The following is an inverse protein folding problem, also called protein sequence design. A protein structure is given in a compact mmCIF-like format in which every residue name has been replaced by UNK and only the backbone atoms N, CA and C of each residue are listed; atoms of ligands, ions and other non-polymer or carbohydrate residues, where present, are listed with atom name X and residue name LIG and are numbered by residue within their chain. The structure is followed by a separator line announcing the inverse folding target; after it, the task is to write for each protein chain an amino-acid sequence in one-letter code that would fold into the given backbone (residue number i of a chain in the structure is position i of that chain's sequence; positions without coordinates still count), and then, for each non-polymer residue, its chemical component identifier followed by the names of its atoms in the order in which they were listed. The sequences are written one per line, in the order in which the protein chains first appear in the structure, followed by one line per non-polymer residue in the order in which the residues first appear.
data_IF_922547552126
#
_entry.id   IF_922547552126
#
_cell.length_a   1.000
_cell.length_b   1.000
_cell.length_c   1.000
_cell.angle_alpha   90.00
_cell.angle_beta   90.00
_cell.angle_gamma   90.00
#
_symmetry.space_group_name_H-M   'P 1'
#
loop_
_entity.id
_entity.type
_entity.pdbx_description
1 polymer ?
#
# COMPACT_ATOMS: atom_id res chain seq x y z
N UNK A 1 13.60 -14.77 -8.56
CA UNK A 1 13.75 -15.28 -7.06
C UNK A 1 12.33 -14.96 -6.32
N UNK A 2 11.69 -15.94 -6.00
CA UNK A 2 10.14 -15.28 -5.41
C UNK A 2 10.41 -14.57 -3.96
N UNK A 3 10.27 -12.94 -4.05
CA UNK A 3 9.49 -12.85 -2.94
C UNK A 3 8.52 -13.94 -2.06
N UNK A 4 9.07 -13.74 -0.92
CA UNK A 4 7.86 -14.41 0.11
C UNK A 4 6.68 -13.36 0.53
N UNK A 5 5.69 -13.44 0.58
CA UNK A 5 5.33 -12.66 1.65
C UNK A 5 5.82 -12.56 3.18
N UNK A 6 6.25 -13.69 4.01
CA UNK A 6 6.74 -13.50 5.07
C UNK A 6 8.30 -11.96 4.58
N UNK A 7 8.58 -12.29 3.74
CA UNK A 7 9.90 -11.34 3.12
C UNK A 7 9.41 -9.69 3.49
N UNK A 8 8.53 -9.73 2.39
CA UNK A 8 7.76 -8.68 2.59
C UNK A 8 7.07 -8.30 3.88
N UNK A 9 6.54 -9.37 5.10
CA UNK A 9 6.44 -8.99 6.07
C UNK A 9 7.37 -8.25 6.95
N UNK A 10 8.46 -8.81 6.97
CA UNK A 10 9.76 -8.52 7.99
C UNK A 10 10.17 -7.27 7.55
N UNK A 11 10.11 -6.77 6.45
CA UNK A 11 10.88 -5.75 5.91
C UNK A 11 9.87 -4.66 6.01
N UNK A 12 8.51 -4.75 6.37
CA UNK A 12 7.55 -3.60 6.67
C UNK A 12 7.63 -3.55 8.00
N UNK A 13 7.94 -4.44 8.78
CA UNK A 13 7.71 -4.05 10.32
C UNK A 13 9.49 -3.50 10.55
N UNK A 14 10.48 -3.78 9.89
CA UNK A 14 11.91 -3.61 10.27
C UNK A 14 11.41 -1.60 9.82
N UNK A 15 11.03 -1.25 8.56
CA UNK A 15 10.91 -0.14 8.12
C UNK A 15 9.62 1.07 8.94
N UNK A 16 9.18 0.03 9.55
CA UNK A 16 8.60 0.83 11.05
C UNK A 16 8.58 1.57 11.83
N UNK A 17 9.65 0.38 12.35
CA UNK A 17 10.48 0.59 14.21
C UNK A 17 11.25 1.19 14.22
N UNK A 18 11.77 2.44 13.33
CA UNK A 18 12.78 3.30 13.44
C UNK A 18 13.14 4.23 13.93
N UNK A 19 11.84 4.06 14.46
CA UNK A 19 11.72 5.87 16.05
C UNK A 19 12.11 4.56 17.14
N UNK A 20 11.54 2.66 17.02
CA UNK A 20 11.55 2.45 18.56
C UNK A 20 12.93 2.11 18.59
N UNK A 21 13.42 1.95 17.31
CA UNK A 21 14.99 1.53 16.91
C UNK A 21 16.12 2.79 17.96
N UNK A 22 15.82 3.93 16.96
CA UNK A 22 16.18 5.18 17.65
C UNK A 22 15.91 5.64 18.62
N UNK A 23 15.03 5.56 19.62
CA UNK A 23 14.40 5.51 21.06
C UNK A 23 15.36 4.66 21.75
N UNK A 24 15.35 3.49 21.43
CA UNK A 24 16.77 2.45 22.15
C UNK A 24 17.61 2.18 22.05
N UNK A 25 18.33 2.76 20.95
CA UNK A 25 19.53 3.67 20.96
C UNK A 25 19.96 4.55 21.69
N UNK A 26 19.04 5.85 21.41
CA UNK A 26 19.17 6.78 22.90
C UNK A 26 19.46 6.43 24.36
N UNK A 27 18.51 5.65 24.67
CA UNK A 27 18.17 4.48 25.81
C UNK A 27 19.82 4.45 26.10
N UNK A 28 19.90 3.29 25.28
CA UNK A 28 21.51 2.74 25.27
C UNK A 28 22.59 3.57 25.49
N UNK A 29 22.36 4.80 24.70
CA UNK A 29 23.58 5.76 25.11
C UNK A 29 23.20 6.38 26.41
N UNK A 30 22.11 6.52 27.05
CA UNK A 30 22.16 7.25 28.04
C UNK A 30 22.49 6.59 28.95
N UNK A 31 22.46 5.17 29.18
CA UNK A 31 22.92 3.96 30.64
C UNK A 31 24.54 3.87 30.13
N UNK A 32 25.32 3.70 28.68
CA UNK A 32 26.45 3.65 28.77
C UNK A 32 27.25 4.79 28.91
N UNK A 33 26.63 6.21 28.82
CA UNK A 33 27.55 6.98 29.36
C UNK A 33 27.53 7.26 30.44
N UNK A 34 26.67 6.69 31.76
CA UNK A 34 26.11 6.65 32.67
C UNK A 34 25.67 8.00 33.31
N UNK A 35 24.91 9.09 32.25
CA UNK A 35 24.08 10.34 32.40
C UNK A 35 22.86 9.59 33.31
N UNK A 36 22.46 8.70 33.65
CA UNK A 36 21.85 7.69 34.13
C UNK A 36 21.87 8.11 35.69
N UNK A 37 23.04 8.55 35.89
CA UNK A 37 23.45 8.34 37.51
C UNK A 37 23.01 9.78 37.64
N UNK A 38 22.84 11.01 37.11
CA UNK A 38 22.75 12.17 37.46
C UNK A 38 21.27 12.66 37.43
N UNK A 39 20.34 11.69 36.94
CA UNK A 39 18.83 11.98 36.90
C UNK A 39 17.90 12.32 38.05
N UNK A 40 18.79 12.46 39.21
CA UNK A 40 18.32 12.89 40.75
C UNK A 40 18.72 14.51 40.65
N UNK A 41 19.48 14.93 39.81
CA UNK A 41 19.91 16.26 39.98
C UNK A 41 19.93 17.05 38.18
N UNK A 42 18.50 17.03 37.61
CA UNK A 42 18.67 17.24 36.35
C UNK A 42 19.49 18.78 35.60
N UNK A 43 19.96 19.88 36.74
CA UNK A 43 20.41 20.51 36.30
C UNK A 43 22.00 20.49 36.63
N UNK A 44 22.64 19.11 37.12
CA UNK A 44 23.85 18.55 36.87
C UNK A 44 24.24 18.86 35.46
N UNK A 45 25.76 19.81 35.50
CA UNK A 45 26.29 19.78 34.06
C UNK A 45 26.88 19.02 33.54
N UNK A 46 27.81 17.86 34.59
CA UNK A 46 28.65 16.90 34.28
C UNK A 46 27.20 16.03 33.58
N UNK A 47 26.06 15.48 34.37
CA UNK A 47 25.20 14.67 33.58
C UNK A 47 24.63 15.29 32.30
N UNK A 48 24.40 16.76 32.11
CA UNK A 48 24.00 17.43 30.75
C UNK A 48 25.07 17.07 29.53
N UNK A 49 26.74 17.67 30.14
CA UNK A 49 27.41 17.20 29.12
C UNK A 49 27.30 15.66 28.99
N UNK A 50 27.09 14.72 29.52
CA UNK A 50 27.34 12.87 29.53
C UNK A 50 26.32 13.29 28.91
N UNK A 51 25.13 13.44 28.47
CA UNK A 51 23.80 13.14 27.89
C UNK A 51 24.43 13.70 26.21
N UNK A 52 24.91 15.18 26.65
CA UNK A 52 25.38 15.76 25.23
C UNK A 52 26.16 14.77 24.45
N UNK A 53 26.60 14.04 24.78
CA UNK A 53 27.78 12.94 23.42
C UNK A 53 26.94 12.34 22.91
N UNK A 54 25.53 12.00 23.54
CA UNK A 54 24.61 10.71 22.74
C UNK A 54 24.32 11.78 21.58
N UNK A 55 23.80 12.69 21.55
CA UNK A 55 23.39 13.86 20.42
C UNK A 55 24.56 14.84 19.25
N UNK A 56 25.53 14.66 20.04
CA UNK A 56 26.67 15.94 19.10
C UNK A 56 27.66 14.76 18.70
N UNK A 57 27.59 13.15 19.82
CA UNK A 57 28.90 12.62 18.61
C UNK A 57 28.56 11.93 16.98
N UNK A 58 29.14 12.57 16.56
CA UNK A 58 28.99 12.27 14.78
C UNK A 58 28.65 10.93 14.41
N UNK A 59 29.05 9.77 15.18
CA UNK A 59 29.24 8.77 15.08
C UNK A 59 27.75 7.93 15.15
N UNK A 60 26.99 8.66 16.97
CA UNK A 60 26.32 8.42 17.03
C UNK A 60 24.56 8.92 15.98
N UNK A 61 25.49 9.72 15.80
CA UNK A 61 24.52 10.47 14.43
C UNK A 61 24.38 9.46 13.34
N UNK A 62 25.35 9.60 12.94
CA UNK A 62 25.60 8.21 11.68
C UNK A 62 25.28 7.00 11.87
N UNK A 63 25.18 6.54 12.70
CA UNK A 63 24.42 4.94 13.58
C UNK A 63 23.01 5.08 13.33
N UNK A 64 22.39 6.04 14.03
CA UNK A 64 20.79 6.69 13.66
C UNK A 64 20.39 7.00 12.35
N UNK A 65 21.23 7.95 11.75
CA UNK A 65 21.10 7.98 10.29
C UNK A 65 20.84 6.61 9.60
N UNK A 66 21.49 5.81 9.41
CA UNK A 66 21.68 4.43 8.61
C UNK A 66 20.12 3.35 9.42
N UNK A 67 20.22 3.46 10.85
CA UNK A 67 19.21 3.03 11.02
C UNK A 67 17.82 3.37 10.81
N UNK A 68 17.94 4.65 10.75
CA UNK A 68 16.91 5.30 10.07
C UNK A 68 16.25 4.50 8.83
N UNK A 69 17.16 5.17 7.96
CA UNK A 69 16.90 4.93 6.21
C UNK A 69 17.44 3.41 5.94
N UNK A 70 18.54 2.79 6.25
CA UNK A 70 18.66 1.74 5.93
C UNK A 70 17.25 0.77 5.29
N UNK A 71 16.51 0.16 6.34
CA UNK A 71 15.25 -0.33 6.14
C UNK A 71 14.51 0.14 4.88
N UNK A 72 14.52 1.46 4.78
CA UNK A 72 13.45 2.23 3.64
C UNK A 72 14.33 2.18 2.49
N UNK A 73 15.38 2.06 2.55
CA UNK A 73 16.29 2.23 1.00
C UNK A 73 16.22 0.52 0.42
N UNK A 74 16.65 -0.50 1.57
CA UNK A 74 16.15 -1.81 1.08
C UNK A 74 14.62 -2.05 0.60
N UNK A 75 13.52 -1.42 0.79
CA UNK A 75 12.56 -1.65 0.65
C UNK A 75 12.25 -1.02 -0.98
N UNK A 76 13.13 0.35 -0.79
CA UNK A 76 12.84 1.40 -1.98
C UNK A 76 13.40 0.81 -3.58
N UNK A 77 14.75 -0.27 -3.14
CA UNK A 77 15.18 -0.60 -3.83
C UNK A 77 14.63 -2.18 -4.45
N UNK A 78 13.86 -2.60 -3.42
CA UNK A 78 12.91 -4.04 -3.69
C UNK A 78 11.95 -3.63 -4.63
N UNK A 79 11.33 -2.93 -4.38
CA UNK A 79 9.94 -1.96 -5.07
C UNK A 79 10.33 -1.84 -6.72
N UNK A 80 11.63 -0.94 -6.64
CA UNK A 80 12.46 -0.77 -8.18
C UNK A 80 12.75 -1.65 -8.95
N UNK A 81 13.46 -3.15 -7.82
CA UNK A 81 13.71 -4.55 -8.67
C UNK A 81 12.25 -5.14 -9.28
N UNK A 82 11.26 -5.05 -8.43
CA UNK A 82 9.65 -5.28 -8.87
C UNK A 82 9.36 -5.19 -9.59
N UNK A 83 9.59 -3.61 -10.38
CA UNK A 83 9.13 -2.94 -11.06
C UNK A 83 9.56 -3.37 -12.37
N UNK A 84 10.76 -3.05 -12.46
CA UNK A 84 12.21 -3.80 -13.17
C UNK A 84 11.61 -4.91 -13.80
N UNK A 85 11.64 -5.64 -13.00
CA UNK A 85 11.26 -7.23 -13.44
C UNK A 85 9.71 -7.59 -14.06
N UNK A 86 9.11 -6.68 -13.90
CA UNK A 86 7.64 -6.94 -13.91
C UNK A 86 7.85 -6.44 -15.85
N UNK A 87 8.23 -5.30 -16.21
CA UNK A 87 8.76 -5.02 -17.06
C UNK A 87 9.01 -5.08 -18.02
N UNK A 88 10.34 -6.42 -17.60
CA UNK A 88 10.89 -6.91 -18.46
C UNK A 88 10.11 -8.59 -18.73
N UNK A 89 9.04 -9.34 -18.08
CA UNK A 89 8.21 -10.12 -18.28
C UNK A 89 7.37 -9.13 -19.65
N UNK A 90 6.70 -8.27 -19.32
CA UNK A 90 5.86 -7.26 -20.02
C UNK A 90 6.29 -7.37 -21.44
N UNK A 91 7.93 -7.56 -21.69
CA UNK A 91 8.38 -7.42 -22.79
C UNK A 91 8.89 -8.26 -23.56
N UNK A 92 8.97 -9.45 -22.93
CA UNK A 92 9.25 -10.48 -23.37
C UNK A 92 8.57 -11.57 -23.09
N UNK A 93 6.89 -11.56 -23.11
CA UNK A 93 5.58 -12.19 -22.81
C UNK A 93 6.55 -13.86 -23.08
N UNK A 94 6.10 -15.13 -22.35
CA UNK A 94 6.99 -16.61 -22.19
C UNK A 94 6.38 -17.39 -23.25
N UNK A 95 6.57 -17.91 -24.42
CA UNK A 95 6.29 -18.29 -25.30
C UNK A 95 5.17 -19.80 -25.32
N UNK A 96 5.15 -19.87 -23.77
CA UNK A 96 4.73 -21.64 -24.01
C UNK A 96 4.08 -21.37 -22.55
N UNK A 97 2.55 -21.94 -22.53
CA UNK A 97 1.97 -22.15 -21.01
C UNK A 97 2.81 -22.52 -19.68
N UNK A 98 4.24 -22.65 -19.88
CA UNK A 98 4.57 -22.83 -18.37
C UNK A 98 5.03 -21.80 -17.80
N UNK A 99 4.25 -20.44 -17.85
CA UNK A 99 4.73 -19.12 -17.01
C UNK A 99 3.49 -19.05 -16.26
N UNK A 100 2.41 -19.60 -16.30
CA UNK A 100 1.28 -19.48 -14.95
C UNK A 100 2.66 -19.71 -13.64
N UNK A 101 3.48 -18.35 -13.20
CA UNK A 101 4.23 -18.37 -11.93
C UNK A 101 3.42 -18.83 -11.05
N UNK A 102 2.77 -19.92 -11.21
CA UNK A 102 2.32 -20.19 -9.78
C UNK A 102 3.60 -19.69 -8.80
N UNK A 103 2.45 -19.33 -7.78
CA UNK A 103 3.10 -18.52 -6.63
C UNK A 103 3.25 -20.12 -5.92
N UNK A 104 3.84 -20.80 -6.10
CA UNK A 104 3.94 -22.00 -5.05
C UNK A 104 3.87 -21.77 -3.71
N UNK A 105 3.70 -21.75 -2.58
CA UNK A 105 3.98 -21.45 -1.02
C UNK A 105 4.79 -22.30 -0.62
N UNK A 106 5.73 -22.06 -0.33
CA UNK A 106 7.12 -22.71 0.43
C UNK A 106 7.00 -23.66 1.53
N UNK A 107 5.65 -23.58 1.90
CA UNK A 107 5.32 -25.17 2.56
C UNK A 107 3.97 -25.45 2.42
N UNK A 108 3.98 -26.90 1.93
CA UNK A 108 3.09 -27.20 2.00
C UNK A 108 1.94 -27.57 2.98
N UNK A 109 1.04 -27.07 3.33
CA UNK A 109 -0.03 -26.58 4.72
C UNK A 109 -0.99 -27.78 4.28
N UNK A 110 -1.21 -28.76 3.98
CA UNK A 110 -2.45 -29.80 2.98
C UNK A 110 -2.37 -30.74 4.58
N UNK A 111 -1.11 -30.83 5.03
CA UNK A 111 -1.13 -31.92 6.36
C UNK A 111 -1.44 -31.83 7.50
N UNK A 112 -1.97 -30.33 7.67
CA UNK A 112 -2.10 -30.15 9.19
C UNK A 112 -3.75 -30.01 8.68
N UNK A 113 -4.74 -30.76 9.81
CA UNK A 113 -5.71 -31.02 10.02
C UNK A 113 -6.68 -29.89 11.22
N UNK A 114 -6.93 -29.25 10.55
CA UNK A 114 -8.04 -28.48 11.54
C UNK A 114 -7.35 -27.27 12.55
N UNK A 115 -6.25 -26.59 12.34
CA UNK A 115 -5.46 -25.53 13.04
C UNK A 115 -7.17 -24.41 12.92
N UNK A 116 -7.33 -24.02 11.93
CA UNK A 116 -8.33 -23.10 11.93
C UNK A 116 -9.67 -22.80 12.63
N UNK A 117 -10.22 -24.13 13.16
CA UNK A 117 -11.24 -24.02 14.18
C UNK A 117 -10.67 -23.76 15.47
N UNK A 118 -9.73 -24.28 15.89
CA UNK A 118 -9.15 -24.51 17.01
C UNK A 118 -8.27 -22.75 17.30
N UNK A 119 -7.90 -22.31 16.00
CA UNK A 119 -7.35 -20.64 16.58
C UNK A 119 -8.80 -20.19 16.41
N UNK A 120 -9.48 -20.07 15.91
CA UNK A 120 -10.85 -19.09 16.01
C UNK A 120 -11.13 -19.29 17.14
N UNK A 121 -11.54 -21.07 17.63
CA UNK A 121 -12.19 -20.84 19.35
C UNK A 121 -11.08 -20.33 20.04
N UNK A 122 -9.62 -20.37 20.02
CA UNK A 122 -8.87 -20.29 21.44
C UNK A 122 -8.32 -18.50 21.28
N UNK A 123 -8.73 -18.01 20.22
CA UNK A 123 -8.93 -16.50 19.98
C UNK A 123 -10.72 -16.06 20.32
N UNK A 124 -11.61 -16.69 20.49
CA UNK A 124 -13.11 -16.26 20.97
C UNK A 124 -12.89 -16.44 22.43
N UNK A 125 -12.10 -17.34 22.97
CA UNK A 125 -11.97 -18.07 24.43
C UNK A 125 -10.95 -16.86 25.20
N UNK A 126 -10.19 -16.17 24.02
CA UNK A 126 -9.31 -15.28 24.84
C UNK A 126 -9.83 -13.35 24.99
N UNK A 127 -11.15 -13.13 24.02
CA UNK A 127 -11.73 -12.11 23.74
C UNK A 127 -13.12 -12.53 24.91
N UNK A 128 -13.67 -13.97 24.62
CA UNK A 128 -14.28 -13.60 25.92
C UNK A 128 -14.00 -13.37 27.29
N UNK A 129 -12.78 -13.74 27.72
CA UNK A 129 -12.34 -13.99 28.97
C UNK A 129 -11.49 -11.97 29.05
N UNK A 130 -11.83 -11.32 27.91
CA UNK A 130 -11.18 -9.99 28.39
C UNK A 130 -12.71 -9.12 28.37
N UNK A 131 -13.94 -9.55 28.13
CA UNK A 131 -15.45 -9.27 28.42
C UNK A 131 -15.74 -9.70 29.45
N UNK A 132 -15.46 -10.98 30.10
CA UNK A 132 -15.95 -11.16 31.59
C UNK A 132 -15.50 -10.45 32.86
N UNK A 133 -14.07 -10.01 32.86
CA UNK A 133 -13.81 -9.25 34.40
C UNK A 133 -14.13 -7.88 34.68
N UNK A 134 -15.57 -7.39 33.80
CA UNK A 134 -16.28 -6.08 34.60
C UNK A 134 -17.68 -6.94 35.09
N UNK A 135 -17.71 -7.39 36.12
CA UNK A 135 -18.98 -7.44 37.01
C UNK A 135 -18.87 -9.22 37.81
N UNK A 136 -18.54 -8.91 39.14
CA UNK A 136 -18.65 -9.42 40.38
C UNK A 136 -18.72 -9.17 41.83
N UNK A 137 -20.01 -8.72 42.00
CA UNK A 137 -20.88 -8.52 43.40
C UNK A 137 -21.20 -9.79 43.69
N UNK A 138 -21.13 -10.17 44.93
CA UNK A 138 -22.00 -11.67 44.99
C UNK A 138 -23.26 -11.34 45.56
N UNK A 139 -24.51 -11.59 45.44
CA UNK A 139 -25.44 -11.66 46.40
C UNK A 139 -26.69 -12.79 45.76
N UNK A 140 -27.02 -13.86 46.39
CA UNK A 140 -27.95 -14.25 46.67
C UNK A 140 -29.57 -14.94 45.55
N UNK A 141 -29.69 -16.20 45.61
CA UNK A 141 -30.89 -16.56 45.64
C UNK A 141 -31.96 -16.89 44.58
N UNK A 142 -32.22 -18.45 44.13
CA UNK A 142 -33.74 -18.27 44.24
C UNK A 142 -33.71 -19.32 42.40
N UNK A 143 -33.89 -20.12 42.74
CA UNK A 143 -35.43 -21.67 42.34
C UNK A 143 -35.40 -21.65 40.79
N UNK A 144 -34.87 -22.23 40.18
CA UNK A 144 -35.43 -24.00 39.38
C UNK A 144 -36.63 -24.13 38.36
N UNK A 145 -36.61 -24.71 37.56
CA UNK A 145 -36.71 -24.41 36.51
C UNK A 145 -37.65 -25.09 35.56
N UNK A 146 -37.89 -25.02 34.04
CA UNK A 146 -38.87 -25.81 32.87
C UNK A 146 -38.44 -25.18 31.93
N UNK A 147 -38.01 -26.93 30.78
CA UNK A 147 -37.52 -26.81 29.46
C UNK A 147 -39.25 -27.36 28.91
N UNK A 148 -39.54 -27.46 27.30
CA UNK A 148 -38.61 -27.13 26.39
C UNK A 148 -40.11 -26.80 25.17
N UNK A 149 -39.74 -26.41 23.93
CA UNK A 149 -39.82 -27.58 22.55
C UNK A 149 -40.74 -26.07 21.47
N UNK A 150 -40.48 -26.53 20.24
CA UNK A 150 -41.20 -26.23 19.14
C UNK A 150 -40.32 -25.29 18.56
N UNK A 151 -40.01 -25.14 17.00
CA UNK A 151 -40.31 -26.10 15.97
C UNK A 151 -40.72 -25.48 14.80
N UNK A 152 -40.00 -25.89 13.12
CA UNK A 152 -40.70 -25.45 12.01
C UNK A 152 -40.28 -23.66 12.25
N UNK A 153 -40.33 -23.10 10.50
CA UNK A 153 -40.37 -23.96 9.35
C UNK A 153 -39.35 -23.00 8.32
N UNK A 154 -38.43 -23.16 7.55
CA UNK A 154 -38.21 -22.72 6.01
C UNK A 154 -39.61 -23.12 5.24
N UNK A 155 -39.97 -22.24 4.35
CA UNK A 155 -39.50 -22.52 3.28
C UNK A 155 -39.30 -21.61 2.00
N UNK A 156 -38.53 -21.93 1.23
CA UNK A 156 -39.02 -21.71 -0.53
C UNK A 156 -38.07 -20.12 -0.81
N UNK A 157 -36.62 -20.74 -1.84
CA UNK A 157 -36.83 -20.31 -2.95
C UNK A 157 -37.59 -18.83 -4.05
N UNK A 158 -36.36 -17.78 -4.09
CA UNK A 158 -36.47 -17.18 -5.33
C UNK A 158 -35.44 -16.96 -6.20
N UNK A 159 -35.55 -17.78 -7.47
CA UNK A 159 -34.60 -17.34 -8.06
C UNK A 159 -34.62 -15.96 -8.86
N UNK A 160 -33.73 -14.86 -8.86
CA UNK A 160 -33.37 -13.97 -10.05
C UNK A 160 -32.22 -13.76 -10.27
N UNK A 161 -31.93 -14.11 -11.53
CA UNK A 161 -31.03 -14.16 -12.67
C UNK A 161 -30.69 -13.02 -12.38
N UNK A 162 -29.44 -11.75 -12.05
CA UNK A 162 -28.52 -10.80 -12.74
C UNK A 162 -27.44 -11.38 -12.54
N UNK A 163 -26.81 -11.70 -13.65
CA UNK A 163 -25.26 -11.60 -13.71
C UNK A 163 -24.97 -9.95 -14.17
N UNK A 164 -23.57 -10.05 -14.37
CA UNK A 164 -22.84 -8.77 -14.63
C UNK A 164 -21.91 -7.98 -13.57
N UNK A 165 -20.83 -7.68 -13.74
CA UNK A 165 -19.78 -7.66 -14.69
C UNK A 165 -18.68 -7.89 -14.28
N UNK A 166 -17.87 -8.75 -14.69
CA UNK A 166 -16.38 -8.82 -14.85
C UNK A 166 -15.23 -8.28 -15.29
N UNK A 167 -14.37 -7.60 -14.18
CA UNK A 167 -13.41 -5.97 -15.09
C UNK A 167 -12.49 -6.89 -15.59
N UNK A 168 -12.64 -7.59 -16.40
CA UNK A 168 -11.63 -7.83 -17.40
C UNK A 168 -12.20 -7.15 -18.58
N UNK A 169 -11.90 -6.11 -19.25
CA UNK A 169 -11.48 -5.80 -20.47
C UNK A 169 -10.98 -4.23 -20.44
N UNK A 170 -9.71 -3.84 -20.24
CA UNK A 170 -9.64 -2.51 -20.94
C UNK A 170 -8.08 -2.22 -21.59
N UNK A 171 -7.74 -3.40 -21.88
CA UNK A 171 -6.28 -3.78 -22.82
C UNK A 171 -5.94 -4.51 -24.26
N UNK A 172 -7.50 -5.14 -24.60
CA UNK A 172 -7.43 -6.23 -25.88
C UNK A 172 -7.80 -5.21 -27.12
N UNK A 173 -8.51 -4.12 -27.01
CA UNK A 173 -8.94 -3.47 -28.08
C UNK A 173 -7.48 -2.60 -28.72
N UNK A 174 -6.76 -2.12 -28.05
CA UNK A 174 -5.96 -1.50 -29.29
C UNK A 174 -5.09 -2.43 -30.43
N UNK A 175 -5.07 -3.85 -30.17
CA UNK A 175 -4.34 -4.41 -31.40
C UNK A 175 -4.52 -5.06 -32.39
N UNK A 176 -6.17 -4.50 -32.57
CA UNK A 176 -6.61 -4.82 -33.56
C UNK A 176 -7.03 -3.78 -34.93
N UNK A 177 -7.10 -2.61 -34.31
CA UNK A 177 -6.98 -1.19 -35.44
C UNK A 177 -5.70 -1.29 -36.13
N UNK A 178 -4.31 -1.75 -35.57
CA UNK A 178 -3.21 -1.50 -36.39
C UNK A 178 -3.20 -2.44 -37.41
N UNK A 179 -3.81 -3.44 -37.72
CA UNK A 179 -3.47 -4.64 -38.73
C UNK A 179 -4.60 -3.96 -40.03
N UNK A 180 -5.79 -3.59 -39.44
CA UNK A 180 -6.65 -2.89 -40.70
C UNK A 180 -5.87 -1.78 -41.66
N UNK A 181 -5.29 -0.74 -40.88
CA UNK A 181 -4.76 0.24 -42.15
C UNK A 181 -3.58 -0.40 -42.62
N UNK A 182 -2.64 -1.19 -42.23
CA UNK A 182 -1.51 -1.50 -43.27
C UNK A 182 -1.99 -2.38 -44.23
N UNK A 183 -3.00 -3.70 -44.21
CA UNK A 183 -3.69 -4.27 -45.28
C UNK A 183 -4.19 -3.38 -46.67
N UNK A 184 -4.73 -2.08 -45.81
CA UNK A 184 -5.45 -0.95 -46.96
C UNK A 184 -4.05 -0.02 -47.68
N UNK A 185 -2.96 -0.01 -46.88
CA UNK A 185 -1.72 0.80 -47.97
C UNK A 185 -0.95 -0.62 -48.89
N UNK A 186 -1.17 -1.54 -48.71
CA UNK A 186 -0.71 -2.27 -49.34
C UNK A 186 -1.06 -2.93 -51.17
N UNK A 187 -2.68 -2.70 -50.78
CA UNK A 187 -3.27 -3.06 -51.81
C UNK A 187 -3.21 -2.04 -53.06
N UNK A 188 -3.21 -0.56 -52.79
CA UNK A 188 -3.06 0.45 -54.16
C UNK A 188 -2.11 0.04 -54.74
N UNK A 189 -1.15 -0.45 -54.34
CA UNK A 189 0.16 -0.80 -55.23
C UNK A 189 0.28 -1.84 -56.25
N UNK A 190 -0.07 -2.76 -56.41
CA UNK A 190 -0.35 -4.02 -56.89
C UNK A 190 -0.91 -4.26 -58.31
N UNK A 191 -2.11 -2.83 -58.95
CA UNK A 191 -2.90 -3.20 -60.37
C UNK A 191 -1.87 -1.88 -61.13
N UNK A 192 -0.99 -1.97 -61.96
CA UNK A 192 -0.42 -1.45 -62.83
C UNK A 192 0.01 -2.27 -63.92
N UNK A 193 -0.62 -2.82 -64.73
CA UNK A 193 -0.40 -3.43 -66.23
C UNK A 193 -1.38 -3.68 -67.08
N UNK A 194 -1.34 -2.71 -68.25
CA UNK A 194 -1.92 -2.75 -69.52
C UNK A 194 -3.15 -2.90 -70.09
N UNK A 195 -3.49 -2.06 -70.91
CA UNK A 195 -4.45 -1.99 -72.40
C UNK A 195 -5.40 -1.27 -72.12
N UNK A 196 -5.54 0.27 -73.96
CA UNK A 196 -6.52 1.04 -73.61
C UNK A 196 -7.63 0.78 -74.10
N UNK A 197 -8.93 1.53 -74.03
CA UNK A 197 -10.49 1.71 -74.21
C UNK A 197 -10.71 3.12 -73.80
N UNK A 198 -11.44 4.07 -75.07
CA UNK A 198 -12.67 4.70 -74.46
C UNK A 198 -12.31 6.24 -73.47
N UNK A 199 -12.48 7.42 -74.15
CA UNK A 199 -12.24 8.47 -73.66
C UNK A 199 -13.87 8.93 -73.03
N UNK A 200 -14.33 9.19 -71.53
CA UNK A 200 -15.39 9.75 -71.12
C UNK A 200 -14.67 11.38 -70.21
N UNK A 201 -15.09 11.87 -70.44
CA UNK A 201 -15.14 13.51 -69.39
C UNK A 201 -15.38 13.33 -68.56
N UNK A 202 -14.67 13.09 -67.61
CA UNK A 202 -14.27 13.34 -65.83
C UNK A 202 -13.85 14.75 -65.42
N UNK A 203 -14.63 15.54 -64.62
CA UNK A 203 -14.59 17.29 -64.00
C UNK A 203 -13.25 16.69 -62.97
N UNK A 204 -12.01 17.30 -63.14
CA UNK A 204 -10.99 17.54 -62.63
C UNK A 204 -11.13 18.35 -61.51
N UNK A 205 -11.95 17.86 -60.20
CA UNK A 205 -12.21 18.51 -58.99
C UNK A 205 -11.29 18.29 -57.98
N UNK A 206 -9.75 18.19 -58.06
CA UNK A 206 -8.76 18.40 -57.24
C UNK A 206 -8.92 19.64 -56.03
N UNK A 207 -9.88 18.49 -55.38
CA UNK A 207 -10.84 19.33 -53.60
C UNK A 207 -9.13 19.84 -53.26
N UNK A 208 -8.53 20.71 -53.54
CA UNK A 208 -7.73 21.50 -52.38
C UNK A 208 -7.55 21.65 -51.03
N UNK A 209 -7.32 20.61 -50.36
CA UNK A 209 -7.70 20.80 -49.25
C UNK A 209 -6.41 21.96 -48.63
N UNK A 210 -7.71 22.73 -48.13
CA UNK A 210 -7.26 24.38 -47.53
C UNK A 210 -5.58 23.96 -46.91
N UNK A 211 -4.33 25.29 -46.89
CA UNK A 211 -3.18 24.99 -46.33
C UNK A 211 -3.92 24.81 -44.58
N UNK A 212 -4.77 25.48 -44.34
CA UNK A 212 -5.68 25.30 -43.22
C UNK A 212 -5.84 23.90 -42.23
N UNK A 213 -6.78 23.31 -43.38
CA UNK A 213 -7.12 21.95 -43.09
C UNK A 213 -5.98 20.65 -43.05
N UNK A 214 -4.55 21.21 -43.80
CA UNK A 214 -3.35 20.58 -43.83
C UNK A 214 -3.00 20.94 -42.42
N UNK A 215 -2.48 22.05 -41.69
CA UNK A 215 -2.42 22.66 -40.89
C UNK A 215 -2.71 21.77 -39.74
N UNK A 216 -4.68 21.98 -39.79
CA UNK A 216 -5.59 21.39 -38.72
C UNK A 216 -4.96 19.94 -38.22
N UNK A 217 -5.07 19.40 -39.60
CA UNK A 217 -4.61 17.61 -39.12
C UNK A 217 -3.33 17.30 -38.79
N UNK A 218 -2.29 17.79 -38.91
CA UNK A 218 -1.01 17.94 -38.45
C UNK A 218 -0.78 18.36 -37.50
N UNK A 219 -1.50 19.61 -36.68
CA UNK A 219 -1.23 19.51 -35.24
C UNK A 219 -1.89 18.37 -34.46
N UNK A 220 -3.42 17.93 -34.66
CA UNK A 220 -4.47 16.86 -34.25
C UNK A 220 -3.53 15.45 -34.29
N UNK A 221 -2.68 15.35 -35.37
CA UNK A 221 -2.06 13.99 -35.59
C UNK A 221 -0.81 14.35 -34.41
N UNK A 222 -0.24 15.30 -34.37
CA UNK A 222 1.27 15.36 -33.07
C UNK A 222 0.88 15.47 -32.16
N UNK A 223 -0.99 16.41 -31.73
CA UNK A 223 -1.08 15.95 -30.15
C UNK A 223 -1.75 14.82 -30.10
N UNK A 224 -2.32 14.06 -30.95
CA UNK A 224 -2.58 12.50 -30.85
C UNK A 224 -1.42 11.71 -30.11
N UNK A 225 -0.04 11.79 -31.54
CA UNK A 225 0.84 11.26 -31.26
C UNK A 225 1.33 11.68 -29.88
N UNK A 226 1.38 12.81 -29.20
CA UNK A 226 2.10 13.20 -27.97
C UNK A 226 1.48 12.62 -27.23
N UNK A 227 0.08 12.86 -27.03
CA UNK A 227 -0.81 12.56 -26.26
C UNK A 227 -0.64 10.44 -26.05
N UNK A 228 -0.26 10.22 -27.10
CA UNK A 228 0.18 8.93 -26.81
C UNK A 228 1.53 8.09 -26.65
N UNK A 229 2.60 9.19 -26.77
CA UNK A 229 3.51 8.82 -25.82
C UNK A 229 3.50 8.72 -24.59
N UNK A 230 2.79 10.09 -24.60
CA UNK A 230 2.70 10.68 -23.04
C UNK A 230 2.12 9.71 -21.93
N UNK A 231 0.74 9.18 -22.49
CA UNK A 231 0.09 7.78 -21.25
C UNK A 231 0.59 6.53 -21.78
N UNK A 232 1.93 6.01 -22.87
CA UNK A 232 2.72 4.98 -22.93
C UNK A 232 3.74 5.64 -21.72
N UNK A 233 4.56 6.39 -21.79
CA UNK A 233 5.29 6.96 -20.67
C UNK A 233 4.80 6.82 -19.53
N UNK A 234 3.34 7.34 -18.88
CA UNK A 234 2.99 7.37 -18.09
C UNK A 234 2.73 5.78 -17.28
N UNK A 235 1.98 4.74 -18.65
CA UNK A 235 1.96 3.63 -18.49
C UNK A 235 2.94 2.50 -17.73
N UNK A 236 4.43 2.59 -18.04
CA UNK A 236 5.84 2.41 -17.83
C UNK A 236 6.12 3.23 -16.70
N UNK A 237 6.15 4.42 -16.65
CA UNK A 237 5.99 4.89 -14.69
C UNK A 237 5.74 4.32 -13.79
N UNK A 238 4.43 4.14 -13.70
CA UNK A 238 3.34 3.68 -12.87
C UNK A 238 2.59 2.30 -12.97
N UNK A 239 3.89 1.74 -13.10
CA UNK A 239 3.15 -0.03 -12.95
C UNK A 239 2.98 -0.40 -11.33
N UNK A 240 1.21 -0.36 -11.42
CA UNK A 240 0.70 -0.80 -9.96
C UNK A 240 1.42 -2.67 -9.91
N UNK A 241 1.54 -3.20 -8.59
CA UNK A 241 1.36 -2.05 -6.92
C UNK A 241 2.81 -1.25 -7.02
N UNK A 242 4.09 -1.72 -7.55
CA UNK A 242 5.31 -1.42 -7.22
C UNK A 242 6.06 -0.67 -7.21
N UNK A 243 5.71 0.57 -8.36
CA UNK A 243 6.12 2.13 -8.94
C UNK A 243 5.44 2.83 -7.73
N UNK A 244 4.09 2.88 -7.47
CA UNK A 244 3.49 3.13 -6.35
C UNK A 244 3.81 2.85 -4.75
N UNK A 245 4.37 1.75 -4.41
CA UNK A 245 5.09 1.37 -3.02
C UNK A 245 6.64 2.36 -3.18
N UNK A 246 7.04 2.44 -4.47
CA UNK A 246 8.48 2.64 -4.44
C UNK A 246 8.40 4.36 -4.03
N UNK A 247 6.95 4.99 -4.59
CA UNK A 247 7.36 6.54 -3.93
C UNK A 247 6.68 6.80 -3.07
N UNK A 248 6.14 5.73 -2.10
CA UNK A 248 5.78 5.48 -0.40
C UNK A 248 6.82 5.73 0.27
N UNK A 249 8.33 4.84 -0.33
CA UNK A 249 9.66 4.73 0.32
C UNK A 249 10.38 5.86 0.30
N UNK A 250 10.38 6.01 -1.25
CA UNK A 250 10.84 7.84 -1.32
C UNK A 250 10.91 8.86 -0.36
N UNK A 251 9.33 8.78 -0.38
CA UNK A 251 8.77 10.01 0.27
C UNK A 251 9.22 9.95 1.96
N UNK A 252 9.59 8.74 1.72
CA UNK A 252 9.81 8.79 4.11
C UNK A 252 11.06 8.87 3.28
N UNK A 253 11.69 8.55 3.12
CA UNK A 253 13.45 8.32 2.62
C UNK A 253 13.83 9.67 2.92
N UNK A 254 13.19 10.58 2.24
CA UNK A 254 13.61 11.73 1.70
C UNK A 254 12.72 12.97 2.91
N UNK A 255 12.12 12.69 3.65
CA UNK A 255 11.31 13.36 5.23
C UNK A 255 12.60 12.97 5.94
N UNK A 256 12.88 11.47 6.63
CA UNK A 256 13.56 11.11 7.17
C UNK A 256 15.11 11.41 7.59
N UNK A 257 15.55 11.59 5.99
CA UNK A 257 17.23 12.24 5.92
C UNK A 257 16.92 13.66 6.25
N UNK A 258 16.35 14.29 5.60
CA UNK A 258 15.84 15.98 5.57
C UNK A 258 15.87 16.29 7.25
N UNK A 259 14.44 15.47 7.90
CA UNK A 259 14.29 15.40 9.32
C UNK A 259 15.40 14.93 10.31
N UNK A 260 16.89 14.27 9.66
CA UNK A 260 17.56 13.83 11.10
C UNK A 260 19.15 14.77 10.28
N UNK A 261 18.99 15.56 9.08
CA UNK A 261 20.16 16.15 9.01
C UNK A 261 19.76 17.51 8.78
N UNK A 262 18.86 18.49 9.89
CA UNK A 262 18.68 19.71 9.66
C UNK A 262 19.36 20.75 9.32
N UNK A 263 19.16 21.68 8.87
CA UNK A 263 20.15 22.86 8.34
C UNK A 263 20.54 23.42 9.89
N UNK A 264 21.81 24.38 10.33
CA UNK A 264 21.94 24.74 11.14
C UNK A 264 21.25 25.54 11.82
N UNK A 265 20.20 26.39 11.53
CA UNK A 265 19.29 26.77 12.12
C UNK A 265 17.61 26.20 11.57
N UNK A 266 17.68 24.85 12.27
CA UNK A 266 16.38 24.43 12.33
C UNK A 266 15.23 24.72 12.22
N UNK A 267 15.13 25.86 12.88
CA UNK A 267 14.09 26.40 13.04
C UNK A 267 13.14 27.54 11.63
N UNK A 268 14.54 27.79 10.70
CA UNK A 268 15.20 28.76 9.69
C UNK A 268 13.41 28.80 9.04
N UNK A 269 12.69 29.62 8.42
CA UNK A 269 12.07 29.74 7.85
C UNK A 269 12.14 29.48 6.25
N UNK A 270 12.91 29.36 5.86
CA UNK A 270 13.24 28.81 4.50
C UNK A 270 13.36 27.54 4.36
N UNK A 271 13.93 26.83 5.32
CA UNK A 271 14.16 24.97 5.42
C UNK A 271 12.43 24.37 5.53
N UNK A 272 11.73 25.31 6.94
CA UNK A 272 10.18 25.09 7.42
C UNK A 272 9.43 24.95 5.98
N UNK A 273 9.48 26.00 4.89
CA UNK A 273 8.61 26.63 4.05
C UNK A 273 8.36 25.44 3.10
N UNK A 274 9.70 24.09 2.78
CA UNK A 274 9.43 23.20 1.78
C UNK A 274 9.12 21.94 2.71
N UNK A 275 9.71 21.85 3.65
CA UNK A 275 9.88 20.93 4.58
C UNK A 275 8.97 19.92 5.53
N UNK A 276 7.63 21.15 5.98
CA UNK A 276 6.72 20.98 6.13
C UNK A 276 5.72 20.44 5.29
N UNK A 277 5.40 20.95 3.90
CA UNK A 277 4.85 20.86 2.59
C UNK A 277 4.72 19.16 2.35
N UNK A 278 6.63 18.83 2.53
CA UNK A 278 6.70 17.55 1.93
C UNK A 278 6.22 16.52 2.83
N UNK A 279 6.91 17.11 4.53
CA UNK A 279 6.44 16.29 5.50
C UNK A 279 5.11 15.79 5.63
N UNK A 280 3.94 16.42 5.07
CA UNK A 280 2.34 16.96 4.92
C UNK A 280 2.10 15.86 3.78
N UNK A 281 2.81 15.58 2.89
CA UNK A 281 2.88 14.67 1.52
C UNK A 281 2.88 13.63 1.85
N UNK A 282 4.17 13.20 2.13
CA UNK A 282 4.44 12.31 3.00
C UNK A 282 3.58 11.36 3.30
N UNK A 283 2.71 11.99 4.47
CA UNK A 283 1.85 11.61 5.64
C UNK A 283 0.79 11.27 5.35
N UNK A 284 0.47 12.10 4.08
CA UNK A 284 -1.25 11.97 3.26
C UNK A 284 -1.05 10.61 2.47
N UNK A 285 0.06 10.43 1.47
CA UNK A 285 0.52 9.54 1.04
C UNK A 285 0.03 8.20 1.49
N UNK A 286 0.89 7.90 2.80
CA UNK A 286 0.91 6.82 3.31
C UNK A 286 -0.24 6.39 3.91
N UNK A 287 -0.84 7.94 5.01
CA UNK A 287 -2.69 7.55 5.47
C UNK A 287 -3.46 6.55 4.14
N UNK A 288 -3.13 7.10 3.03
CA UNK A 288 -4.16 6.53 1.51
C UNK A 288 -3.79 5.27 1.67
N UNK A 289 -2.50 4.89 1.26
CA UNK A 289 -1.74 3.21 1.40
C UNK A 289 -2.20 2.43 1.86
N UNK A 290 -2.40 2.90 4.10
CA UNK A 290 -2.46 2.24 4.74
C UNK A 290 -4.23 1.55 4.60
N UNK A 291 -4.97 2.76 4.80
CA UNK A 291 -6.55 2.44 4.76
C UNK A 291 -6.86 1.81 3.57
N UNK A 292 -6.39 2.27 2.11
CA UNK A 292 -6.74 1.81 0.88
C UNK A 292 -6.38 0.68 0.46
N UNK A 293 -4.85 0.65 0.59
CA UNK A 293 -4.04 -0.70 -0.12
C UNK A 293 -3.69 -1.58 0.83
N UNK A 294 -3.61 -1.49 1.97
CA UNK A 294 -2.97 -2.32 3.11
C UNK A 294 -4.17 -3.07 3.73
N UNK A 295 -5.27 -1.79 4.04
CA UNK A 295 -6.21 -2.63 4.86
C UNK A 295 -7.56 -2.92 3.88
N UNK A 296 -7.55 -2.35 2.81
CA UNK A 296 -8.33 -2.71 1.48
C UNK A 296 -9.68 -2.36 1.89
N UNK A 297 -10.10 -1.31 2.80
CA UNK A 297 -11.12 -0.91 3.02
C UNK A 297 -11.46 0.39 1.98
N UNK A 298 -13.13 0.98 1.94
CA UNK A 298 -13.32 1.63 0.90
C UNK A 298 -14.02 0.64 -0.08
N UNK A 299 -14.09 -0.13 0.10
CA UNK A 299 -14.64 -1.09 -1.07
C UNK A 299 -16.26 -0.57 -1.62
N UNK A 300 -16.32 -0.42 -2.82
CA UNK A 300 -18.12 0.21 -2.74
C UNK A 300 -19.33 -1.39 -3.15
N UNK A 301 -18.72 -2.17 -2.93
CA UNK A 301 -19.67 -3.45 -3.19
C UNK A 301 -19.53 -3.86 -1.78
N UNK A 302 -19.80 -3.20 -0.78
CA UNK A 302 -19.61 -3.75 0.40
C UNK A 302 -21.02 -3.44 0.74
N UNK A 303 -21.61 -3.90 1.77
CA UNK A 303 -22.82 -3.64 2.44
C UNK A 303 -22.70 -2.54 3.84
N UNK A 304 -21.73 -2.40 4.28
CA UNK A 304 -20.95 -2.15 5.48
C UNK A 304 -20.47 -1.19 5.07
N UNK A 305 -20.83 0.84 4.61
CA UNK A 305 -20.38 1.58 4.51
C UNK A 305 -18.68 2.07 4.63
N UNK A 306 -17.68 2.34 3.87
CA UNK A 306 -16.51 2.12 4.08
C UNK A 306 -15.50 0.39 4.45
N UNK A 307 -16.33 -0.45 4.49
CA UNK A 307 -16.07 -1.21 5.29
C UNK A 307 -15.53 -2.26 3.67
N UNK A 308 -15.02 -3.29 3.44
CA UNK A 308 -14.71 -4.45 2.39
C UNK A 308 -15.87 -5.24 2.65
N UNK A 309 -16.55 -6.86 1.88
CA UNK A 309 -17.57 -7.25 1.88
C UNK A 309 -17.02 -8.51 2.54
N UNK A 310 -15.54 -8.88 2.37
CA UNK A 310 -15.20 -10.25 3.18
C UNK A 310 -14.34 -9.26 5.08
N UNK A 311 -15.09 -9.57 5.80
CA UNK A 311 -14.00 -9.29 6.86
C UNK A 311 -13.89 -10.58 8.33
N UNK A 312 -12.87 -10.79 8.84
CA UNK A 312 -12.84 -12.11 9.27
C UNK A 312 -13.22 -12.07 11.09
N UNK A 313 -12.87 -10.57 11.11
CA UNK A 313 -13.77 -10.25 12.38
C UNK A 313 -15.13 -9.59 12.36
N UNK A 314 -15.91 -10.20 11.99
CA UNK A 314 -17.55 -9.43 11.61
C UNK A 314 -18.06 -9.15 12.83
N UNK A 315 -18.14 -9.68 13.72
CA UNK A 315 -18.44 -9.38 15.13
C UNK A 315 -17.92 -7.81 15.65
N UNK A 316 -16.77 -7.79 15.38
CA UNK A 316 -16.19 -6.51 15.71
C UNK A 316 -15.68 -5.52 14.64
N UNK A 317 -16.89 -5.23 14.17
CA UNK A 317 -16.80 -4.02 13.00
C UNK A 317 -16.61 -2.94 13.46
N UNK A 318 -16.81 -2.49 14.67
CA UNK A 318 -16.23 -1.01 15.43
C UNK A 318 -14.65 -1.05 15.46
N UNK A 319 -14.13 -2.18 15.39
CA UNK A 319 -12.77 -1.83 15.47
C UNK A 319 -12.27 -1.47 13.93
N UNK A 320 -12.68 -1.96 12.76
CA UNK A 320 -12.18 -1.32 11.62
C UNK A 320 -12.43 -0.02 11.52
N UNK A 321 -13.54 0.52 11.69
CA UNK A 321 -13.64 1.86 12.26
C UNK A 321 -13.12 2.88 12.85
N UNK A 322 -12.58 2.17 14.14
CA UNK A 322 -11.41 2.45 15.08
C UNK A 322 -10.40 3.20 14.36
N UNK A 323 -9.98 1.91 13.78
CA UNK A 323 -8.37 1.99 12.81
C UNK A 323 -8.89 2.74 11.73
N UNK A 324 -9.73 2.93 10.95
CA UNK A 324 -9.98 4.24 9.97
C UNK A 324 -9.51 5.70 10.67
N UNK A 325 -9.85 5.98 12.09
CA UNK A 325 -9.82 7.72 12.31
C UNK A 325 -9.10 7.11 12.76
N UNK A 326 -7.63 5.81 13.93
CA UNK A 326 -6.98 6.43 14.91
C UNK A 326 -5.64 6.16 14.00
N UNK A 327 -5.45 5.35 12.62
CA UNK A 327 -4.53 5.21 11.91
C UNK A 327 -4.07 6.69 11.45
N UNK A 328 -4.95 7.74 10.79
CA UNK A 328 -4.18 9.13 10.46
C UNK A 328 -3.84 9.93 11.49
N UNK A 329 -4.86 10.01 12.67
CA UNK A 329 -4.20 10.64 14.04
C UNK A 329 -3.51 10.27 14.97
N UNK A 330 -2.66 9.09 14.60
CA UNK A 330 -1.47 8.52 15.04
C UNK A 330 -0.19 8.72 14.37
N UNK A 331 -0.40 8.97 12.62
CA UNK A 331 0.52 9.11 11.91
C UNK A 331 0.41 10.55 11.76
N UNK A 332 -0.11 11.70 11.72
CA UNK A 332 -0.02 13.00 12.20
C UNK A 332 0.85 12.80 13.78
N UNK A 333 1.18 12.60 14.70
CA UNK A 333 1.86 12.46 16.04
C UNK A 333 3.18 13.35 16.16
N UNK A 334 3.94 13.33 14.56
CA UNK A 334 4.84 13.98 14.51
C UNK A 334 5.15 15.00 14.37
N UNK A 335 4.21 15.99 14.38
CA UNK A 335 3.43 17.62 14.54
C UNK A 335 3.61 18.01 16.21
N UNK A 336 3.72 16.70 17.00
CA UNK A 336 4.19 16.87 18.49
C UNK A 336 5.35 17.57 18.38
N UNK A 337 6.18 17.13 17.84
CA UNK A 337 7.32 17.07 17.83
C UNK A 337 8.01 18.70 18.00
N UNK A 338 6.96 19.42 17.36
CA UNK A 338 7.61 20.95 17.27
C UNK A 338 6.78 21.85 18.68
N UNK A 339 5.92 20.84 19.58
CA UNK A 339 5.60 21.00 20.76
C UNK A 339 6.36 20.74 22.04
N UNK A 340 6.28 21.29 23.04
CA UNK A 340 6.71 20.70 24.42
C UNK A 340 6.84 19.35 24.79
N UNK A 341 5.86 18.73 23.79
CA UNK A 341 5.17 16.92 23.90
C UNK A 341 6.42 16.29 23.12
N UNK A 342 7.14 16.68 21.92
CA UNK A 342 8.04 16.11 21.20
C UNK A 342 8.42 14.74 21.16
N UNK A 343 9.61 15.01 22.84
CA UNK A 343 10.41 13.87 23.25
C UNK A 343 9.53 12.75 24.54
N UNK A 344 7.81 13.06 24.30
CA UNK A 344 7.27 12.20 25.17
C UNK A 344 7.59 10.68 25.06
N UNK A 345 7.56 9.81 26.34
CA UNK A 345 7.73 8.42 25.95
C UNK A 345 6.19 7.79 25.09
N UNK A 346 5.59 8.34 25.65
CA UNK A 346 4.05 7.86 24.72
C UNK A 346 3.97 7.68 23.48
N UNK A 347 4.52 8.66 22.53
CA UNK A 347 5.05 8.79 21.36
C UNK A 347 5.11 7.27 20.63
N UNK A 348 6.33 6.73 21.00
CA UNK A 348 6.72 5.50 21.11
C UNK A 348 5.32 4.63 21.02
N UNK A 349 5.04 4.57 21.99
CA UNK A 349 3.65 3.33 22.44
C UNK A 349 2.49 3.74 21.51
N UNK A 350 2.10 5.02 21.05
CA UNK A 350 1.21 5.39 20.16
C UNK A 350 1.66 4.91 18.51
N UNK A 351 3.14 4.59 18.28
CA UNK A 351 3.72 4.39 17.25
C UNK A 351 3.72 2.82 16.84
N UNK A 352 3.60 2.24 18.49
CA UNK A 352 3.43 0.67 18.21
C UNK A 352 2.13 0.08 17.86
N UNK A 353 1.45 0.91 18.91
CA UNK A 353 0.18 0.53 18.81
C UNK A 353 -0.54 0.25 17.01
N UNK A 354 -0.24 2.26 16.56
CA UNK A 354 -0.27 1.97 15.22
C UNK A 354 -0.08 0.44 14.45
N UNK A 355 1.49 0.22 14.59
CA UNK A 355 1.49 -0.86 13.42
C UNK A 355 1.24 -2.44 14.57
N UNK A 356 0.72 -2.52 15.49
CA UNK A 356 -0.41 -3.34 16.02
C UNK A 356 -1.71 -3.62 15.53
N UNK A 357 -1.95 -2.39 15.26
CA UNK A 357 -3.26 -2.11 14.30
C UNK A 357 -2.81 -3.01 12.89
N UNK A 358 -2.15 -2.08 12.50
CA UNK A 358 -1.38 -2.28 10.86
C UNK A 358 -1.16 -3.74 10.44
N UNK A 359 -0.56 -4.65 11.24
CA UNK A 359 -0.35 -6.45 11.31
C UNK A 359 -1.37 -7.16 11.30
N UNK A 360 -2.03 -6.84 11.99
CA UNK A 360 -3.67 -7.54 12.71
C UNK A 360 -4.30 -7.45 11.25
N UNK A 361 -4.67 -6.02 10.53
CA UNK A 361 -5.37 -5.70 9.30
C UNK A 361 -5.16 -6.70 7.94
N UNK A 362 -3.19 -6.60 8.30
CA UNK A 362 -2.47 -6.86 6.91
C UNK A 362 -2.52 -8.45 6.93
N UNK A 363 -2.13 -8.99 7.92
CA UNK A 363 -2.33 -10.93 8.29
C UNK A 363 -3.89 -11.07 8.17
N UNK A 364 -5.26 -10.22 8.77
CA UNK A 364 -6.30 -10.89 7.90
C UNK A 364 -6.60 -10.72 6.31
N UNK A 365 -5.98 -9.82 5.81
CA UNK A 365 -6.22 -9.95 4.61
C UNK A 365 -5.48 -10.78 3.62
N UNK A 366 -4.04 -10.93 4.12
CA UNK A 366 -3.23 -12.21 3.51
C UNK A 366 -3.95 -13.78 3.77
N UNK A 367 -4.52 -13.62 5.29
CA UNK A 367 -5.48 -15.00 5.29
C UNK A 367 -6.34 -14.94 4.52
N UNK A 368 -7.36 -14.00 4.22
CA UNK A 368 -8.41 -14.16 3.21
C UNK A 368 -8.67 -14.41 1.78
N UNK A 369 -7.01 -13.78 1.36
CA UNK A 369 -6.30 -13.78 0.16
C UNK A 369 -5.87 -15.23 -0.21
N UNK A 370 -5.46 -16.13 1.03
CA UNK A 370 -5.01 -17.40 0.53
C UNK A 370 -6.16 -18.02 0.93
N UNK A 371 -7.44 -18.11 1.68
CA UNK A 371 -8.46 -18.71 1.61
C UNK A 371 -8.85 -19.23 0.36
N UNK A 372 -9.36 -17.33 0.11
CA UNK A 372 -9.67 -17.65 -2.04
C UNK A 372 -8.91 -18.18 -3.08
N UNK A 373 -7.16 -18.36 -2.98
CA UNK A 373 -6.52 -19.37 -3.28
C UNK A 373 -7.04 -20.70 -3.66
N UNK A 374 -7.10 -20.99 -2.09
CA UNK A 374 -7.23 -22.68 -1.92
C UNK A 374 -8.60 -23.31 -2.19
N UNK A 375 -9.48 -21.95 -2.37
CA UNK A 375 -11.34 -22.28 -2.63
C UNK A 375 -10.90 -22.47 -4.27
N UNK A 376 -9.82 -21.80 -4.72
CA UNK A 376 -10.38 -21.85 -6.22
C UNK A 376 -9.24 -22.73 -7.28
N UNK A 377 -8.45 -23.69 -6.33
CA UNK A 377 -7.48 -24.51 -6.65
C UNK A 377 -8.16 -26.17 -5.94
#
# INVERSE_FOLDING_TARGET
MKVFLRDNFAANILSSLTKVWAAMLYSGCYFGTGAFLHAVNPDSAEGAALFAQCGTSKEVRMTLLALKLLPSCIRFLQCLRQRRDFLILSANPPTTASAVVAVSPAVDYSLEPRLEDALEQSMEEVFAASSADTDDDPALSGVNPSSPAGGRSSPRVMHSNIDFIENDDCTASMGVEMLSVANTISATESTRTATPVVADKAPTTTSSLSLVSLCALCISFYARRSASWVQSTWAVLWVWPHSYNALRYFLTLTVAYFGSMPPQDPLSIEYMSWYIPLYVISTLYSCYWDVIVDYQLFQADAEDLFLRKNLFYHKMKGFYYFVIVANPILRFMWTLSYTPYGSHPFLVVFEIARRGFWAVLRMEVAYIQELKRRRAA
#
